data_IF_085095029659
#
_entry.id   IF_085095029659
#
_cell.length_a   1.000
_cell.length_b   1.000
_cell.length_c   1.000
_cell.angle_alpha   90.00
_cell.angle_beta   90.00
_cell.angle_gamma   90.00
#
_symmetry.space_group_name_H-M   'P 1'
#
loop_
_entity.id
_entity.type
_entity.pdbx_description
1 polymer ?
#
# COMPACT_ATOMS: atom_id res chain seq x y z
N UNK A 1 4.52 -16.48 10.09
CA UNK A 1 4.35 -15.93 8.88
C UNK A 1 4.55 -14.83 8.52
N UNK A 2 4.79 -13.69 7.81
CA UNK A 2 5.23 -12.66 8.14
C UNK A 2 4.46 -12.52 6.38
N UNK A 3 3.82 -11.43 6.42
CA UNK A 3 3.56 -10.96 5.18
C UNK A 3 3.80 -9.18 4.83
N UNK A 4 4.58 -9.22 4.09
CA UNK A 4 5.13 -7.68 3.40
C UNK A 4 3.92 -7.15 2.44
N UNK A 5 3.52 -5.76 2.80
CA UNK A 5 2.80 -5.01 1.83
C UNK A 5 3.69 -4.17 1.37
N UNK A 6 4.16 -3.81 -0.26
CA UNK A 6 4.87 -3.04 -0.99
C UNK A 6 3.73 -2.25 -1.77
N UNK A 7 3.91 -1.11 -0.73
CA UNK A 7 2.74 0.33 -1.40
C UNK A 7 3.38 1.29 -2.34
N UNK A 8 3.13 0.68 -3.63
CA UNK A 8 3.57 1.70 -4.58
C UNK A 8 2.33 3.37 -5.08
N UNK A 9 3.06 4.36 -4.84
CA UNK A 9 2.37 5.67 -4.46
C UNK A 9 3.16 6.32 -5.48
N UNK A 10 2.91 6.25 -6.75
CA UNK A 10 3.90 6.85 -8.25
C UNK A 10 3.22 6.16 -9.40
N UNK A 11 2.45 7.05 -10.07
CA UNK A 11 1.73 6.55 -11.41
C UNK A 11 2.99 6.61 -12.47
N UNK A 12 4.16 7.68 -12.62
CA UNK A 12 5.44 7.51 -13.13
C UNK A 12 5.93 6.30 -14.06
N UNK A 13 6.33 6.07 -14.98
CA UNK A 13 6.43 5.25 -15.71
C UNK A 13 8.04 5.04 -15.10
N UNK A 14 9.22 3.53 -15.03
CA UNK A 14 10.27 4.36 -14.23
C UNK A 14 11.59 4.51 -15.13
N UNK A 15 11.38 4.86 -16.43
CA UNK A 15 12.22 5.67 -16.82
C UNK A 15 11.96 6.68 -16.42
N UNK A 16 11.01 7.37 -16.44
CA UNK A 16 10.65 8.96 -15.54
C UNK A 16 10.68 9.07 -14.11
N UNK A 17 10.90 8.17 -12.97
CA UNK A 17 10.93 8.32 -11.80
C UNK A 17 12.16 7.59 -10.77
N UNK A 18 12.87 8.19 -10.10
CA UNK A 18 13.74 7.53 -9.53
C UNK A 18 13.48 7.35 -8.42
N UNK A 19 12.51 6.99 -8.07
CA UNK A 19 11.44 6.15 -6.91
C UNK A 19 10.94 4.98 -7.15
N UNK A 20 10.42 4.65 -8.22
CA UNK A 20 9.80 3.58 -9.36
C UNK A 20 11.07 2.70 -9.25
N UNK A 21 12.20 3.41 -9.97
CA UNK A 21 13.56 2.40 -10.02
C UNK A 21 13.85 1.66 -8.78
N UNK A 22 13.77 2.45 -7.74
CA UNK A 22 14.11 2.29 -6.31
C UNK A 22 13.31 0.89 -5.51
N UNK A 23 11.84 1.40 -5.85
CA UNK A 23 11.13 0.28 -5.74
C UNK A 23 11.46 -0.91 -6.12
N UNK A 24 11.70 -0.91 -7.64
CA UNK A 24 11.50 -2.10 -8.36
C UNK A 24 12.62 -2.94 -8.27
N UNK A 25 13.89 -2.07 -8.52
CA UNK A 25 14.85 -2.79 -7.62
C UNK A 25 14.91 -3.27 -6.44
N UNK A 26 14.42 -2.83 -5.20
CA UNK A 26 14.02 -2.99 -3.87
C UNK A 26 13.33 -4.33 -3.91
N UNK A 27 11.96 -4.21 -4.41
CA UNK A 27 10.98 -5.78 -4.26
C UNK A 27 12.12 -6.70 -5.37
N UNK A 28 12.86 -6.32 -6.03
CA UNK A 28 12.95 -8.05 -6.52
C UNK A 28 14.44 -8.01 -5.69
N UNK A 29 15.10 -7.63 -5.20
CA UNK A 29 15.92 -8.01 -4.24
C UNK A 29 15.55 -8.65 -2.82
N UNK A 30 14.50 -7.92 -2.68
CA UNK A 30 13.51 -8.38 -1.06
C UNK A 30 13.26 -9.88 -1.54
N UNK A 31 12.33 -10.11 -2.72
CA UNK A 31 11.91 -11.34 -2.96
C UNK A 31 12.99 -12.38 -2.93
N UNK A 32 14.36 -12.09 -3.91
CA UNK A 32 15.39 -12.95 -3.43
C UNK A 32 16.20 -13.56 -2.23
N UNK A 33 16.10 -12.32 -1.36
CA UNK A 33 16.39 -12.86 -0.30
C UNK A 33 15.63 -13.65 1.08
N UNK A 34 14.53 -13.41 0.66
CA UNK A 34 13.48 -14.06 1.52
C UNK A 34 12.30 -14.84 1.13
N UNK A 35 12.55 -16.17 0.60
CA UNK A 35 12.03 -16.81 -0.37
C UNK A 35 11.16 -17.71 0.52
N UNK A 36 9.85 -17.90 0.52
CA UNK A 36 9.00 -18.64 1.01
C UNK A 36 8.09 -17.48 1.70
N UNK A 37 8.56 -16.12 2.05
CA UNK A 37 8.02 -15.33 2.69
C UNK A 37 6.62 -14.55 1.76
N UNK A 38 5.19 -14.18 2.18
CA UNK A 38 4.17 -14.20 1.43
C UNK A 38 4.27 -12.25 1.45
N UNK A 39 4.25 -11.54 -0.11
CA UNK A 39 4.49 -10.31 -0.85
C UNK A 39 3.78 -9.98 -1.27
N UNK A 40 3.05 -8.98 -1.48
CA UNK A 40 1.61 -8.34 -1.95
C UNK A 40 2.20 -6.86 -2.05
N UNK A 41 1.67 -6.59 -3.61
CA UNK A 41 1.59 -5.11 -3.78
C UNK A 41 0.26 -4.51 -3.93
N UNK A 42 0.47 -3.47 -3.70
CA UNK A 42 -0.75 -2.75 -3.33
C UNK A 42 -0.47 -0.86 -4.31
N UNK A 43 -1.01 -0.74 -5.77
CA UNK A 43 -1.08 0.15 -6.50
C UNK A 43 -1.99 0.94 -6.34
N UNK A 44 -1.43 2.14 -5.55
CA UNK A 44 -2.92 3.35 -4.84
C UNK A 44 -3.37 3.75 -6.12
N UNK A 45 -2.74 4.45 -7.52
CA UNK A 45 -3.52 4.68 -8.48
C UNK A 45 -4.02 3.56 -9.24
N UNK A 46 -4.33 2.27 -8.90
CA UNK A 46 -5.36 1.54 -9.56
C UNK A 46 -6.24 1.49 -8.76
N UNK A 47 -6.26 1.93 -7.19
CA UNK A 47 -7.21 1.54 -6.71
C UNK A 47 -8.42 2.81 -6.02
N UNK A 48 -9.50 2.61 -5.70
CA UNK A 48 -10.47 3.42 -5.18
C UNK A 48 -10.44 4.03 -4.02
N UNK A 49 -9.60 5.40 -3.70
CA UNK A 49 -9.11 6.09 -2.97
C UNK A 49 -10.62 7.37 -2.11
N UNK A 50 -11.22 6.38 -1.60
CA UNK A 50 -12.04 8.11 -1.06
C UNK A 50 -11.89 8.92 -0.34
N UNK A 51 -11.89 10.16 -0.38
CA UNK A 51 -11.27 11.15 0.25
C UNK A 51 -12.28 10.59 1.82
N UNK A 52 -11.36 11.21 3.20
CA UNK A 52 -11.67 11.40 3.90
C UNK A 52 -12.76 12.60 4.39
N UNK A 53 -14.40 12.02 4.66
CA UNK A 53 -15.61 13.31 4.00
C UNK A 53 -15.88 12.58 5.98
N UNK A 54 -16.91 13.61 6.23
CA UNK A 54 -18.04 13.54 7.13
C UNK A 54 -18.61 11.95 7.89
N UNK A 55 -18.82 11.55 6.37
CA UNK A 55 -19.15 10.23 6.48
C UNK A 55 -18.59 9.46 6.55
N UNK A 56 -17.47 9.31 6.60
CA UNK A 56 -16.15 8.07 7.28
C UNK A 56 -16.08 8.42 8.95
N UNK A 57 -15.48 10.11 9.04
CA UNK A 57 -15.79 10.63 10.37
C UNK A 57 -16.94 10.14 11.43
N UNK A 58 -18.32 10.24 10.62
CA UNK A 58 -18.95 9.80 11.75
C UNK A 58 -19.48 8.67 11.83
N UNK A 59 -18.74 7.44 10.70
CA UNK A 59 -18.95 5.93 10.89
C UNK A 59 -17.86 5.71 11.86
N UNK A 60 -17.02 5.96 11.94
CA UNK A 60 -16.25 6.16 13.05
C UNK A 60 -16.05 6.31 14.48
N UNK A 61 -16.70 7.31 14.53
CA UNK A 61 -17.54 7.74 15.77
C UNK A 61 -18.53 7.33 15.92
N UNK A 62 -19.37 6.01 15.33
CA UNK A 62 -20.69 5.77 15.70
C UNK A 62 -20.01 4.43 16.18
N UNK A 63 -18.93 3.70 15.56
CA UNK A 63 -18.37 2.06 15.54
C UNK A 63 -17.63 2.52 17.12
N UNK A 64 -16.54 3.71 17.26
CA UNK A 64 -16.62 3.43 18.81
C UNK A 64 -17.32 3.75 19.76
N UNK A 65 -18.65 4.04 19.89
CA UNK A 65 -19.47 4.14 20.82
C UNK A 65 -20.31 3.16 20.79
N UNK A 66 -20.91 2.17 19.99
CA UNK A 66 -21.12 0.72 19.98
C UNK A 66 -19.96 -0.49 20.96
N UNK A 67 -18.86 -0.11 21.03
CA UNK A 67 -18.03 -0.86 21.61
C UNK A 67 -17.60 -0.66 23.19
N UNK A 68 -18.41 0.20 23.59
CA UNK A 68 -18.29 0.77 25.49
C UNK A 68 -19.42 0.43 25.96
#
# INVERSE_FOLDING_TARGET
MSYTLFIKANDRSESEAVSVKLYDAFLESYQQSHQGEEIMELNLFKEELPYLGADMINGQFKSSRQNV
#
